data_IF_247230511684
#
_entry.id   IF_247230511684
#
_cell.length_a   1.000
_cell.length_b   1.000
_cell.length_c   1.000
_cell.angle_alpha   90.00
_cell.angle_beta   90.00
_cell.angle_gamma   90.00
#
_symmetry.space_group_name_H-M   'P 1'
#
loop_
_entity.id
_entity.type
_entity.pdbx_description
1 polymer ?
#
# COMPACT_ATOMS: atom_id res chain seq x y z
N UNK A 1 -52.08 13.33 32.95
CA UNK A 1 -52.49 13.08 31.74
C UNK A 1 -51.63 13.45 30.77
N UNK A 2 -50.39 12.92 29.70
CA UNK A 2 -49.90 13.36 29.09
C UNK A 2 -48.06 13.32 29.35
N UNK A 3 -47.20 12.61 29.31
CA UNK A 3 -46.36 11.49 28.36
C UNK A 3 -45.97 12.49 27.66
N UNK A 4 -44.18 11.63 27.39
CA UNK A 4 -43.49 12.06 25.75
C UNK A 4 -41.78 13.00 26.72
N UNK A 5 -40.79 12.38 26.83
CA UNK A 5 -40.41 10.99 26.23
C UNK A 5 -39.31 11.87 24.88
N UNK A 6 -38.54 12.32 24.62
CA UNK A 6 -37.30 12.29 23.67
C UNK A 6 -36.20 12.99 24.06
N UNK A 7 -35.12 11.79 24.62
CA UNK A 7 -34.44 10.73 23.43
C UNK A 7 -33.02 11.76 22.84
N UNK A 8 -32.01 11.30 23.71
CA UNK A 8 -30.84 12.03 23.19
C UNK A 8 -30.87 11.85 20.96
N UNK A 9 -30.85 12.82 21.00
CA UNK A 9 -30.04 13.03 19.48
C UNK A 9 -28.35 12.82 19.58
N UNK A 10 -27.66 11.81 19.37
CA UNK A 10 -26.23 11.12 19.18
C UNK A 10 -26.11 12.12 17.41
N UNK A 11 -25.18 13.17 17.71
CA UNK A 11 -24.26 13.41 16.31
C UNK A 11 -24.19 12.39 15.64
N UNK A 12 -25.22 12.17 15.05
CA UNK A 12 -24.93 11.08 13.56
C UNK A 12 -23.68 12.46 12.60
N UNK A 13 -22.61 12.48 12.89
CA UNK A 13 -21.90 12.29 11.82
C UNK A 13 -22.13 10.88 11.36
N UNK A 14 -22.54 10.91 10.16
CA UNK A 14 -21.76 9.76 9.21
C UNK A 14 -20.53 10.06 8.70
N UNK A 15 -19.25 9.25 9.59
CA UNK A 15 -18.30 8.47 9.10
C UNK A 15 -18.27 8.76 7.29
N UNK A 16 -17.67 9.41 6.42
CA UNK A 16 -17.58 9.20 5.30
C UNK A 16 -16.92 7.99 5.24
N UNK A 17 -18.23 6.80 4.99
CA UNK A 17 -17.94 5.34 4.31
C UNK A 17 -17.04 5.52 3.01
N UNK A 18 -16.29 5.91 2.76
CA UNK A 18 -15.40 5.60 1.71
C UNK A 18 -14.84 4.87 1.68
N UNK A 19 -15.77 3.78 1.50
CA UNK A 19 -15.62 2.27 0.89
C UNK A 19 -14.84 2.24 -0.63
N UNK A 20 -13.33 2.95 -0.50
CA UNK A 20 -12.90 2.35 -1.54
C UNK A 20 -12.81 1.01 -1.51
N UNK A 21 -12.77 0.84 -2.95
CA UNK A 21 -12.89 -0.78 -3.43
C UNK A 21 -11.64 -1.51 -2.90
N UNK A 22 -11.34 -1.85 -1.62
CA UNK A 22 -10.47 -2.23 -1.17
C UNK A 22 -10.01 -3.86 -1.62
N UNK A 23 -9.66 -4.22 -2.36
CA UNK A 23 -9.37 -5.59 -3.19
C UNK A 23 -8.19 -6.70 -2.28
N UNK A 24 -8.76 -7.48 -2.00
CA UNK A 24 -7.08 -8.41 -0.98
C UNK A 24 -7.00 -8.76 -2.39
N UNK A 25 -5.52 -8.52 -2.51
CA UNK A 25 -4.57 -9.49 -3.56
C UNK A 25 -4.12 -10.73 -2.63
N UNK A 26 -4.06 -11.45 -3.33
CA UNK A 26 -3.08 -12.75 -3.01
C UNK A 26 -2.05 -12.90 -4.07
N UNK A 27 -0.87 -13.06 -3.53
CA UNK A 27 0.48 -13.65 -4.50
C UNK A 27 1.15 -14.27 -4.03
N UNK A 28 1.79 -14.84 -4.81
CA UNK A 28 3.12 -16.06 -4.33
C UNK A 28 4.35 -15.51 -4.76
N UNK A 29 5.11 -15.80 -3.65
CA UNK A 29 6.59 -15.83 -3.73
C UNK A 29 6.94 -16.00 -4.97
N UNK A 30 7.93 -14.86 -5.56
CA UNK A 30 8.39 -15.36 -7.08
C UNK A 30 7.16 -14.55 -8.33
N UNK A 31 6.21 -13.77 -7.32
CA UNK A 31 5.22 -12.93 -8.57
C UNK A 31 5.68 -11.58 -8.78
N UNK A 32 5.52 -11.52 -9.53
CA UNK A 32 5.91 -9.88 -10.83
C UNK A 32 4.56 -9.49 -10.33
N UNK A 33 4.22 -8.08 -10.20
CA UNK A 33 3.42 -7.22 -10.57
C UNK A 33 3.81 -5.55 -11.13
N UNK A 34 2.87 -5.22 -11.57
CA UNK A 34 2.68 -3.74 -12.03
C UNK A 34 2.56 -3.19 -10.97
N UNK A 35 3.36 -1.90 -10.57
CA UNK A 35 2.74 -1.19 -9.22
C UNK A 35 2.39 0.49 -9.71
N UNK A 36 1.35 0.96 -10.05
CA UNK A 36 1.06 1.97 -10.37
C UNK A 36 1.58 2.90 -9.07
N UNK A 37 2.38 4.49 -10.02
CA UNK A 37 2.94 4.84 -9.25
C UNK A 37 1.56 6.09 -8.39
N UNK A 38 1.67 6.33 -6.84
CA UNK A 38 1.15 6.73 -6.36
C UNK A 38 -0.33 5.83 -5.42
N UNK A 39 -0.33 4.62 -5.78
CA UNK A 39 -0.86 3.75 -5.47
C UNK A 39 -0.50 2.91 -4.45
N UNK A 40 -0.92 3.06 -2.96
CA UNK A 40 -0.96 2.80 -1.79
C UNK A 40 -1.01 0.66 -1.96
N UNK A 41 0.22 0.16 -1.42
CA UNK A 41 0.02 -1.17 -1.23
C UNK A 41 0.18 -1.19 0.72
N UNK A 42 -0.89 -1.86 1.14
CA UNK A 42 -1.42 -1.87 2.55
C UNK A 42 -1.14 -3.22 2.80
N UNK A 43 0.42 -4.32 3.40
CA UNK A 43 0.54 -5.77 3.76
C UNK A 43 -0.46 -6.09 4.98
N UNK A 44 -0.84 -7.38 4.62
CA UNK A 44 -2.12 -8.09 5.30
C UNK A 44 -1.20 -8.95 6.17
N UNK A 45 -0.35 -9.60 5.55
CA UNK A 45 0.69 -10.27 5.99
C UNK A 45 2.00 -10.02 6.10
N UNK A 46 3.34 -10.04 6.59
CA UNK A 46 4.66 -9.45 6.83
C UNK A 46 5.10 -10.24 5.16
N UNK A 47 5.58 -9.28 4.34
CA UNK A 47 6.09 -9.47 3.22
C UNK A 47 7.65 -8.80 2.63
N UNK A 48 8.20 -9.28 1.89
CA UNK A 48 9.23 -8.35 1.30
C UNK A 48 8.64 -8.30 -0.19
N UNK A 49 9.17 -7.14 -0.38
CA UNK A 49 8.99 -7.12 -1.94
C UNK A 49 10.30 -6.36 -2.40
N UNK A 50 10.70 -7.25 -3.77
CA UNK A 50 11.41 -6.47 -4.53
C UNK A 50 11.37 -5.42 -5.91
N UNK A 51 12.11 -4.15 -5.49
CA UNK A 51 11.96 -3.14 -6.66
C UNK A 51 13.28 -2.52 -6.89
N UNK A 52 13.12 -2.38 -8.38
CA UNK A 52 13.78 -2.15 -9.04
C UNK A 52 14.98 -0.91 -8.44
N UNK A 53 16.08 -0.78 -8.30
CA UNK A 53 17.12 0.21 -8.25
C UNK A 53 16.99 1.39 -9.17
N UNK A 54 16.42 1.51 -10.58
CA UNK A 54 16.27 2.22 -11.43
C UNK A 54 15.03 3.33 -10.72
N UNK A 55 13.80 3.12 -9.69
CA UNK A 55 13.05 3.73 -9.04
C UNK A 55 13.90 4.52 -8.23
N UNK A 56 15.16 4.44 -7.63
CA UNK A 56 15.75 5.28 -6.45
C UNK A 56 16.70 6.15 -7.72
N UNK A 57 16.81 7.63 -6.98
CA UNK A 57 17.59 8.58 -7.63
C UNK A 57 18.92 8.88 -6.58
N UNK A 58 19.72 8.33 -6.91
CA UNK A 58 21.05 8.69 -6.23
C UNK A 58 21.29 10.07 -5.94
N UNK A 59 20.85 10.70 -6.12
CA UNK A 59 20.94 12.50 -5.68
C UNK A 59 19.43 13.03 -5.17
N UNK A 60 19.02 12.12 -4.44
CA UNK A 60 17.41 12.05 -3.86
C UNK A 60 17.40 11.34 -2.67
N UNK A 61 16.92 11.72 -1.77
CA UNK A 61 16.35 10.84 -0.65
C UNK A 61 15.59 10.11 -0.86
N UNK A 62 15.35 8.79 -0.04
CA UNK A 62 14.30 7.85 -0.56
C UNK A 62 12.74 8.13 -0.66
N UNK A 63 12.46 8.93 0.07
CA UNK A 63 11.38 10.08 0.89
C UNK A 63 10.82 11.03 -0.61
N UNK A 64 11.73 11.06 -1.35
CA UNK A 64 11.20 11.26 -3.05
C UNK A 64 10.77 10.01 -4.03
N UNK A 65 11.13 9.18 -3.34
CA UNK A 65 11.13 8.26 -4.49
C UNK A 65 9.79 6.85 -4.08
N UNK A 66 9.38 6.94 -2.84
CA UNK A 66 9.36 5.98 -2.01
C UNK A 66 8.26 6.50 -0.94
N UNK A 67 7.02 6.69 -1.10
CA UNK A 67 6.01 6.97 0.66
C UNK A 67 6.07 5.52 1.23
N UNK A 68 6.55 5.58 2.33
CA UNK A 68 6.11 4.40 3.30
C UNK A 68 5.63 4.77 4.58
N UNK A 69 5.24 3.84 5.24
CA UNK A 69 4.46 4.04 6.50
C UNK A 69 6.36 4.18 7.41
N UNK A 70 6.50 4.92 8.40
CA UNK A 70 7.88 5.30 9.53
C UNK A 70 9.00 4.15 9.46
N UNK A 71 8.31 3.05 9.84
CA UNK A 71 8.85 2.06 10.59
C UNK A 71 9.15 0.79 9.34
N UNK A 72 8.57 0.82 7.82
CA UNK A 72 9.49 0.06 6.66
C UNK A 72 10.55 -0.03 6.87
N UNK A 73 10.48 -1.16 6.63
CA UNK A 73 12.47 -1.66 6.50
C UNK A 73 12.39 -1.58 5.27
N UNK A 74 13.83 -1.38 4.95
CA UNK A 74 14.52 -0.86 3.42
C UNK A 74 15.88 -1.28 3.58
N UNK A 75 16.04 -2.04 2.98
CA UNK A 75 17.79 -2.94 2.52
C UNK A 75 17.99 -2.53 1.12
N UNK A 76 19.12 -1.91 1.18
CA UNK A 76 19.54 -1.18 -0.18
C UNK A 76 21.36 -1.62 -0.43
N UNK A 77 21.26 -3.45 -1.56
CA UNK A 77 22.24 -4.26 -1.71
C UNK A 77 23.07 -2.53 -2.54
N UNK A 78 24.63 -3.04 -2.00
CA UNK A 78 26.06 -1.95 -2.60
C UNK A 78 26.13 -2.74 -3.94
N UNK A 79 25.29 -3.59 -4.41
CA UNK A 79 25.91 -4.38 -6.03
C UNK A 79 24.19 -5.53 -5.89
N UNK A 80 23.78 -4.60 -6.93
CA UNK A 80 22.43 -5.40 -7.31
C UNK A 80 21.45 -4.32 -8.00
N UNK A 81 20.65 -4.90 -8.79
CA UNK A 81 19.44 -4.14 -10.07
C UNK A 81 18.54 -3.64 -8.75
N UNK A 82 18.26 -4.35 -7.87
CA UNK A 82 16.81 -4.41 -6.96
C UNK A 82 16.86 -4.10 -5.84
N UNK A 83 16.72 -3.16 -5.15
CA UNK A 83 16.34 -3.36 -3.36
C UNK A 83 15.27 -3.37 -2.61
N UNK A 84 15.12 -4.28 -1.74
CA UNK A 84 13.96 -4.77 -0.52
C UNK A 84 13.47 -3.55 0.30
N UNK A 85 11.63 -3.80 0.58
CA UNK A 85 11.15 -3.37 0.94
C UNK A 85 10.85 -4.34 1.71
N UNK A 86 10.57 -4.42 3.61
CA UNK A 86 10.02 -5.04 4.34
C UNK A 86 8.40 -4.31 5.21
N UNK A 87 7.19 -4.91 4.47
CA UNK A 87 5.91 -4.15 5.60
C UNK A 87 5.90 -5.47 5.92
N UNK A 88 5.14 -5.24 7.50
CA UNK A 88 4.69 -5.75 8.20
C UNK A 88 3.00 -5.79 8.54
N UNK A 89 2.15 -6.50 8.22
CA UNK A 89 0.78 -6.36 8.85
C UNK A 89 0.01 -4.82 9.12
N UNK A 90 -0.58 -4.48 8.41
CA UNK A 90 -1.16 -3.00 8.40
C UNK A 90 0.21 -1.32 8.20
N UNK A 91 1.31 -2.18 7.94
CA UNK A 91 2.06 -0.72 6.97
C UNK A 91 1.79 -0.92 5.71
N UNK A 92 2.15 0.41 5.20
CA UNK A 92 1.33 0.75 3.38
C UNK A 92 2.80 1.31 2.99
N UNK A 93 3.24 0.94 1.91
CA UNK A 93 4.00 1.69 0.89
C UNK A 93 3.47 2.28 -0.63
N UNK A 94 4.03 3.06 -1.02
CA UNK A 94 3.88 4.05 -2.41
C UNK A 94 4.38 4.58 -3.20
N UNK A 95 4.94 3.82 -4.00
CA UNK A 95 6.31 4.05 -5.34
C UNK A 95 5.79 5.40 -6.42
N UNK A 96 6.26 6.56 -5.62
CA UNK A 96 6.23 7.76 -6.91
C UNK A 96 6.39 7.59 -8.31
N UNK A 97 6.74 6.50 -8.81
CA UNK A 97 6.69 6.34 -10.51
C UNK A 97 6.41 4.92 -10.20
N UNK A 98 5.70 4.48 -11.72
CA UNK A 98 5.30 2.82 -11.26
C UNK A 98 6.80 2.68 -11.81
N UNK A 99 6.69 1.12 -11.09
CA UNK A 99 7.71 -0.09 -11.08
C UNK A 99 6.61 -1.34 -11.42
N UNK A 100 7.62 -2.32 -11.91
CA UNK A 100 7.78 -3.77 -11.50
C UNK A 100 8.01 -4.23 -10.36
N UNK A 101 7.26 -4.32 -9.16
CA UNK A 101 7.61 -5.15 -8.15
C UNK A 101 7.59 -6.65 -7.88
N UNK A 102 8.36 -7.58 -7.16
CA UNK A 102 8.86 -8.62 -7.08
C UNK A 102 8.44 -9.12 -5.20
N UNK A 103 7.52 -10.68 -5.14
CA UNK A 103 7.30 -10.38 -4.12
C UNK A 103 8.52 -11.71 -3.28
N UNK A 104 9.36 -11.21 -2.55
CA UNK A 104 10.50 -12.16 -2.24
C UNK A 104 10.06 -13.14 -0.39
N UNK A 105 10.02 -14.47 -1.27
CA UNK A 105 9.81 -15.27 -0.03
C UNK A 105 10.16 -16.81 -0.46
N UNK A 106 9.72 -17.78 0.37
CA UNK A 106 9.89 -19.14 0.43
C UNK A 106 9.03 -19.73 -0.93
N UNK A 107 10.00 -20.57 -2.00
CA UNK A 107 8.68 -20.95 -2.68
C UNK A 107 7.52 -21.24 -2.40
N UNK A 108 5.78 -21.11 -3.14
CA UNK A 108 4.65 -21.57 -2.92
C UNK A 108 4.26 -20.96 -1.55
N UNK A 109 4.77 -19.77 -1.05
CA UNK A 109 4.12 -19.32 0.26
C UNK A 109 3.68 -18.04 -0.51
N UNK A 110 2.40 -17.70 -0.03
CA UNK A 110 0.96 -16.95 -0.32
C UNK A 110 0.79 -15.87 0.77
N UNK A 111 1.07 -14.50 0.15
CA UNK A 111 1.13 -13.54 0.88
C UNK A 111 -0.18 -12.61 0.69
N UNK A 112 -0.57 -11.85 1.69
CA UNK A 112 -1.80 -11.00 1.36
C UNK A 112 -1.69 -9.68 1.50
N UNK A 113 -2.09 -9.01 0.37
CA UNK A 113 -2.32 -7.23 0.58
C UNK A 113 -3.16 -6.83 0.02
N UNK A 114 -3.09 -5.56 0.24
CA UNK A 114 -4.54 -4.56 0.07
C UNK A 114 -3.87 -3.68 -1.02
N UNK A 115 -4.42 -3.80 -2.51
CA UNK A 115 -4.05 -2.77 -3.03
C UNK A 115 -5.04 -1.53 -3.28
N UNK A 116 -4.65 -0.78 -2.91
CA UNK A 116 -6.23 0.61 -3.27
C UNK A 116 -7.17 0.06 -4.82
N UNK A 117 -7.85 0.43 -4.79
CA UNK A 117 -8.49 0.36 -6.62
C UNK A 117 -8.31 1.61 -7.21
N UNK A 118 -7.99 1.59 -8.22
CA UNK A 118 -7.95 2.64 -9.34
C UNK A 118 -9.12 4.20 -8.53
N UNK A 119 -8.26 4.65 -7.97
CA UNK A 119 -9.85 6.33 -8.03
C UNK A 119 -9.53 6.31 -9.55
N UNK A 120 -10.51 6.34 -9.92
CA UNK A 120 -10.91 6.43 -11.43
C UNK A 120 -10.38 8.40 -10.97
N UNK A 121 -9.86 9.34 -11.96
CA UNK A 121 -9.66 9.78 -11.86
C UNK A 121 -10.78 10.88 -12.74
N UNK A 122 -11.74 10.78 -12.32
CA UNK A 122 -12.98 11.80 -13.21
C UNK A 122 -12.15 13.19 -13.24
N UNK A 123 -11.74 13.25 -14.64
CA UNK A 123 -11.30 13.82 -15.58
C UNK A 123 -12.72 14.53 -15.18
N UNK A 124 -12.53 16.10 -15.55
CA UNK A 124 -13.02 17.30 -15.50
C UNK A 124 -13.25 17.37 -17.00
N UNK A 125 -14.21 17.65 -17.38
CA UNK A 125 -14.42 18.89 -18.92
C UNK A 125 -14.45 20.29 -18.00
#
# INVERSE_FOLDING_TARGET
>A
MISRLLAFLRLNNPLPNDASDTKVATAVAGDRFGWPAGRELTALDTVVLSLPMALLDASKPISECLDAHDDVGIDIPSDGDAFHIRLAPGQWASPRRSCQAMIKGDSGVTYRFQLASDTETSGEP
#
